data_IF_328168660739
#
_entry.id   IF_328168660739
#
_cell.length_a   1.000
_cell.length_b   1.000
_cell.length_c   1.000
_cell.angle_alpha   90.00
_cell.angle_beta   90.00
_cell.angle_gamma   90.00
#
_symmetry.space_group_name_H-M   'P 1'
#
loop_
_entity.id
_entity.type
_entity.pdbx_description
1 polymer ?
#
# COMPACT_ATOMS: atom_id res chain seq x y z
N UNK A 1 -1.23 -5.51 17.96
CA UNK A 1 0.22 -7.00 17.35
C UNK A 1 -0.96 -8.17 17.74
N UNK A 2 -1.92 -8.23 18.53
CA UNK A 2 -2.53 -9.03 18.83
C UNK A 2 -3.61 -9.80 17.97
N UNK A 3 -3.89 -9.24 17.25
CA UNK A 3 -4.98 -9.16 15.86
C UNK A 3 -4.12 -9.66 15.32
N UNK A 4 -2.73 -9.02 14.48
CA UNK A 4 -2.29 -9.78 13.42
C UNK A 4 -1.89 -11.38 13.55
N UNK A 5 -1.91 -11.70 14.97
CA UNK A 5 -1.16 -12.59 15.11
C UNK A 5 -2.40 -13.73 15.42
N UNK A 6 -3.06 -13.77 16.30
CA UNK A 6 -4.54 -14.30 15.88
C UNK A 6 -5.00 -15.07 14.45
N UNK A 7 -4.64 -14.24 13.38
CA UNK A 7 -5.47 -14.35 12.36
C UNK A 7 -4.25 -15.63 11.33
N UNK A 8 -2.72 -15.82 11.65
CA UNK A 8 -2.02 -16.61 11.21
C UNK A 8 -2.56 -18.15 12.08
N UNK A 9 -2.97 -18.92 11.37
CA UNK A 9 -3.78 -20.10 11.60
C UNK A 9 -3.94 -20.80 10.45
N UNK A 10 -3.89 -22.00 10.21
CA UNK A 10 -3.74 -23.23 9.03
C UNK A 10 -3.20 -22.75 8.64
N UNK A 11 -3.52 -22.36 7.13
CA UNK A 11 -2.32 -22.41 5.64
C UNK A 11 -2.08 -20.58 5.63
N UNK A 12 -2.51 -20.49 6.79
CA UNK A 12 -1.80 -18.57 6.91
C UNK A 12 -0.41 -18.03 6.84
N UNK A 13 0.24 -18.03 6.15
CA UNK A 13 1.48 -17.27 6.26
C UNK A 13 1.86 -15.68 6.58
N UNK A 14 0.58 -14.84 5.89
CA UNK A 14 0.53 -13.46 6.32
C UNK A 14 -0.46 -13.19 7.18
N UNK A 15 -0.24 -12.16 7.78
CA UNK A 15 -1.73 -11.33 7.59
C UNK A 15 -0.73 -9.87 7.99
N UNK A 16 -1.78 -9.25 6.96
CA UNK A 16 -1.55 -7.76 6.81
C UNK A 16 -2.60 -7.37 7.35
N UNK A 17 -2.29 -5.63 8.07
CA UNK A 17 -2.48 -4.55 9.11
C UNK A 17 -3.65 -4.08 7.93
N UNK A 18 -4.31 -2.90 8.79
CA UNK A 18 -5.14 -1.91 8.04
C UNK A 18 -4.77 -0.39 8.36
N UNK A 19 -3.58 -0.08 7.39
CA UNK A 19 -3.15 0.85 7.54
C UNK A 19 -4.16 2.26 7.68
N UNK A 20 -4.11 2.86 8.61
CA UNK A 20 -5.00 4.43 8.59
C UNK A 20 -3.79 5.64 8.65
N UNK A 21 -4.54 6.49 7.79
CA UNK A 21 -4.19 7.77 7.85
C UNK A 21 -4.28 8.54 9.42
N UNK A 22 -3.59 9.38 10.46
CA UNK A 22 -3.94 9.90 11.34
C UNK A 22 -4.45 11.70 10.64
N UNK A 23 -5.63 11.61 11.07
CA UNK A 23 -6.21 12.95 10.39
C UNK A 23 -5.33 14.06 10.51
N UNK A 24 -5.96 14.44 9.50
CA UNK A 24 -4.60 15.74 8.63
C UNK A 24 -5.05 16.72 8.16
N UNK A 25 -4.62 17.86 8.07
CA UNK A 25 -5.12 19.07 7.38
C UNK A 25 -4.25 19.24 6.05
N UNK A 26 -4.66 19.98 5.12
CA UNK A 26 -4.14 20.29 4.18
C UNK A 26 -4.63 19.18 3.03
N UNK A 27 -4.18 19.56 1.50
CA UNK A 27 -4.57 18.84 0.41
C UNK A 27 -4.09 17.35 -0.07
N UNK A 28 -2.98 17.02 0.39
CA UNK A 28 -1.92 15.99 0.65
C UNK A 28 -2.24 14.90 1.16
N UNK A 29 -2.47 15.79 2.29
CA UNK A 29 -2.94 14.62 3.76
C UNK A 29 -4.29 14.05 3.03
N UNK A 30 -5.22 14.97 3.14
CA UNK A 30 -6.47 14.75 2.52
C UNK A 30 -6.35 13.74 1.66
N UNK A 31 -5.58 14.14 0.71
CA UNK A 31 -5.79 12.67 -0.55
C UNK A 31 -5.14 11.44 -0.02
N UNK A 32 -4.24 11.46 0.56
CA UNK A 32 -3.65 10.35 1.50
C UNK A 32 -4.44 9.82 1.83
N UNK A 33 -5.82 10.17 3.23
CA UNK A 33 -6.77 9.60 3.44
C UNK A 33 -7.30 9.24 2.61
N UNK A 34 -7.88 9.62 1.89
CA UNK A 34 -8.61 9.49 0.96
C UNK A 34 -8.63 7.93 0.14
N UNK A 35 -7.12 8.12 -0.71
CA UNK A 35 -6.17 6.87 -1.13
C UNK A 35 -6.51 5.53 -0.43
N UNK A 36 -6.18 6.07 0.84
CA UNK A 36 -6.00 5.15 2.21
C UNK A 36 -7.52 4.19 2.53
N UNK A 37 -7.99 4.82 2.78
CA UNK A 37 -9.69 4.53 3.09
C UNK A 37 -10.12 3.68 1.64
N UNK A 38 -10.07 4.28 0.20
CA UNK A 38 -9.97 3.66 -0.86
C UNK A 38 -9.38 2.15 -0.81
N UNK A 39 -8.24 1.84 -1.01
CA UNK A 39 -7.24 0.96 -0.57
C UNK A 39 -8.21 -0.29 0.09
N UNK A 40 -8.15 0.16 1.87
CA UNK A 40 -8.92 -0.18 2.30
C UNK A 40 -10.44 -0.84 2.02
N UNK A 41 -11.14 0.07 1.25
CA UNK A 41 -12.56 -0.77 0.83
C UNK A 41 -12.15 -1.85 -0.22
N UNK A 42 -11.22 -1.62 -1.04
CA UNK A 42 -10.89 -2.36 -2.08
C UNK A 42 -10.30 -3.97 -1.53
N UNK A 43 -9.52 -3.99 -0.76
CA UNK A 43 -8.89 -4.99 0.20
C UNK A 43 -10.14 -5.53 0.73
N UNK A 44 -11.07 -4.96 1.50
CA UNK A 44 -12.36 -6.03 2.58
C UNK A 44 -13.67 -6.50 1.10
N UNK A 45 -12.99 -5.96 0.37
CA UNK A 45 -14.32 -6.72 -0.78
C UNK A 45 -12.99 -7.77 -1.66
N UNK A 46 -12.12 -8.16 -1.24
CA UNK A 46 -10.97 -8.99 -2.27
C UNK A 46 -11.26 -8.70 -3.36
N UNK A 47 -11.13 -7.64 -3.71
CA UNK A 47 -11.19 -7.19 -5.37
C UNK A 47 -9.11 -7.11 -5.34
N UNK A 48 -8.79 -7.36 -4.83
CA UNK A 48 -7.14 -7.44 -5.24
C UNK A 48 -6.62 -8.38 -4.24
N UNK A 49 -5.15 -9.17 -4.65
CA UNK A 49 -4.34 -10.38 -3.71
C UNK A 49 -3.48 -9.27 -2.86
N UNK A 50 -3.28 -8.04 -3.63
CA UNK A 50 -2.04 -7.03 -2.76
C UNK A 50 -3.07 -6.35 -1.50
N UNK A 51 -2.53 -7.66 -0.58
CA UNK A 51 -3.27 -7.01 0.92
C UNK A 51 -2.49 -6.58 1.69
N UNK A 52 -1.10 -6.66 1.68
CA UNK A 52 0.17 -6.50 2.36
C UNK A 52 0.55 -4.73 1.88
N UNK A 53 0.76 -4.06 3.11
CA UNK A 53 1.13 -2.29 3.12
C UNK A 53 2.28 -2.75 4.04
N UNK A 54 3.44 -2.43 3.57
CA UNK A 54 4.93 -2.06 5.01
C UNK A 54 4.53 -1.32 6.17
N UNK A 55 3.34 -1.22 6.51
CA UNK A 55 2.81 -0.67 7.56
C UNK A 55 2.79 -1.27 8.62
N UNK A 56 2.51 -2.23 8.45
CA UNK A 56 2.46 -3.49 9.69
C UNK A 56 1.90 -5.13 9.04
N UNK A 57 2.79 -5.71 9.12
CA UNK A 57 2.46 -7.27 8.88
C UNK A 57 3.12 -8.65 9.88
N UNK A 58 2.44 -9.83 9.97
CA UNK A 58 2.59 -10.48 10.94
C UNK A 58 3.12 -11.48 9.91
N UNK A 59 4.41 -12.55 10.09
CA UNK A 59 4.48 -13.75 8.81
C UNK A 59 4.93 -14.86 9.66
N UNK A 60 4.96 -15.97 9.71
CA UNK A 60 5.02 -17.28 10.26
C UNK A 60 6.65 -17.01 9.87
N UNK A 61 7.12 -17.49 11.19
CA UNK A 61 8.71 -17.37 11.30
C UNK A 61 9.51 -18.73 10.76
N UNK A 62 8.85 -19.74 10.35
CA UNK A 62 8.97 -21.14 9.55
C UNK A 62 9.46 -20.53 8.48
N UNK A 63 7.97 -19.77 7.92
CA UNK A 63 8.32 -19.13 6.63
C UNK A 63 9.39 -17.70 6.19
N UNK A 64 9.41 -16.91 7.32
CA UNK A 64 10.22 -15.96 6.87
C UNK A 64 11.51 -16.46 6.92
N UNK A 65 12.41 -17.47 8.06
CA UNK A 65 13.65 -17.98 7.64
C UNK A 65 13.94 -18.79 6.84
N UNK A 66 13.00 -18.72 5.80
CA UNK A 66 13.64 -19.80 4.39
C UNK A 66 13.00 -18.88 3.28
N UNK A 67 13.04 -17.45 2.97
CA UNK A 67 12.90 -16.14 2.54
C UNK A 67 14.11 -15.23 2.63
N UNK A 68 15.04 -15.20 1.63
CA UNK A 68 15.99 -14.61 1.17
C UNK A 68 15.62 -12.99 0.69
N UNK A 69 15.95 -12.25 1.03
CA UNK A 69 14.93 -10.89 0.65
C UNK A 69 16.58 -9.99 -0.10
N UNK A 70 16.08 -9.97 -1.17
CA UNK A 70 17.56 -9.01 -2.23
C UNK A 70 17.40 -7.95 -2.02
N UNK A 71 18.61 -6.88 -1.81
CA UNK A 71 18.85 -5.70 -1.29
C UNK A 71 18.47 -4.55 -2.13
N UNK A 72 18.14 -4.95 -3.27
CA UNK A 72 17.71 -3.73 -3.99
C UNK A 72 16.30 -3.98 -4.58
N UNK A 73 15.73 -4.47 -3.32
CA UNK A 73 14.28 -4.26 -3.23
C UNK A 73 13.75 -3.01 -2.84
N UNK A 74 12.39 -2.43 -3.49
CA UNK A 74 11.92 -1.10 -3.32
C UNK A 74 10.42 -1.43 -2.60
N UNK A 75 9.82 -2.29 -3.05
CA UNK A 75 8.90 -2.82 -2.05
C UNK A 75 9.15 -4.28 -1.28
N UNK A 76 9.71 -4.33 -0.32
CA UNK A 76 9.68 -5.53 0.62
C UNK A 76 8.50 -6.45 1.15
N UNK A 77 7.94 -5.47 1.45
CA UNK A 77 6.16 -6.09 1.84
C UNK A 77 5.40 -6.59 0.62
N UNK A 78 5.76 -5.88 -0.37
CA UNK A 78 4.83 -6.91 -1.96
C UNK A 78 5.61 -8.03 -2.33
N UNK A 79 7.11 -8.40 -2.00
CA UNK A 79 8.09 -9.24 -2.29
C UNK A 79 7.53 -10.46 -1.34
N UNK A 80 7.72 -10.37 -0.17
CA UNK A 80 7.41 -10.99 0.98
C UNK A 80 6.12 -12.02 0.55
N UNK A 81 4.74 -10.74 0.46
CA UNK A 81 3.82 -11.43 -0.39
C UNK A 81 3.57 -12.71 -0.90
N UNK A 82 4.55 -12.27 -2.86
CA UNK A 82 4.63 -12.68 -3.60
C UNK A 82 5.57 -13.87 -3.30
N UNK A 83 6.36 -13.80 -2.58
CA UNK A 83 7.39 -15.75 -1.87
C UNK A 83 6.19 -16.31 -1.06
N UNK A 84 5.45 -15.78 -0.52
CA UNK A 84 4.46 -16.79 0.58
C UNK A 84 3.66 -17.00 -0.04
N UNK A 85 3.00 -16.56 -1.03
CA UNK A 85 1.65 -16.99 -2.44
C UNK A 85 2.63 -18.30 -2.85
N UNK A 86 3.38 -17.85 -3.46
CA UNK A 86 4.08 -18.58 -4.11
C UNK A 86 4.41 -20.05 -3.54
N UNK A 87 5.15 -20.04 -2.16
CA UNK A 87 5.23 -21.47 -1.33
C UNK A 87 3.77 -22.20 -0.82
N UNK A 88 2.70 -22.02 -1.52
CA UNK A 88 1.80 -21.53 -0.98
C UNK A 88 1.01 -21.72 -0.37
N UNK A 89 0.99 -20.51 0.34
CA UNK A 89 0.15 -19.89 1.94
C UNK A 89 -0.50 -18.78 1.39
N UNK A 90 -1.34 -18.88 2.22
CA UNK A 90 -2.51 -17.56 2.20
C UNK A 90 -1.84 -16.61 2.87
N UNK A 91 -2.37 -15.32 2.46
CA UNK A 91 -2.08 -13.88 2.79
C UNK A 91 -3.51 -13.37 2.93
N UNK A 92 -3.82 -12.91 4.11
CA UNK A 92 -4.86 -12.46 4.54
C UNK A 92 -5.08 -10.81 5.09
N UNK A 93 -5.62 -10.22 5.04
CA UNK A 93 -5.84 -8.78 5.29
C UNK A 93 -7.20 -8.81 6.87
N UNK A 94 -6.45 -8.00 7.71
CA UNK A 94 -7.13 -8.20 9.02
C UNK A 94 -8.01 -6.57 9.26
N UNK A 95 -8.85 -6.31 8.76
CA UNK A 95 -9.31 -4.83 8.91
C UNK A 95 -9.29 -4.45 10.64
N UNK A 96 -9.35 -5.16 11.72
CA UNK A 96 -8.92 -4.88 12.93
C UNK A 96 -7.73 -4.52 13.07
N UNK A 97 -6.81 -4.77 12.61
CA UNK A 97 -4.99 -5.09 12.93
C UNK A 97 -5.32 -3.51 12.18
N UNK A 98 -5.77 -2.46 13.07
CA UNK A 98 -5.03 -1.01 12.77
C UNK A 98 -3.87 -0.04 12.92
N UNK A 99 -2.96 0.35 12.18
CA UNK A 99 -1.94 0.68 12.20
C UNK A 99 -1.53 2.11 11.65
N UNK A 100 -1.85 3.05 12.76
CA UNK A 100 -1.54 4.60 12.44
C UNK A 100 -0.23 4.90 11.74
N UNK A 101 -0.51 6.07 10.63
CA UNK A 101 0.42 6.54 10.25
C UNK A 101 0.25 7.82 9.72
N UNK A 102 1.55 8.69 9.49
CA UNK A 102 1.13 10.35 9.11
C UNK A 102 1.06 10.37 8.29
N UNK A 103 -0.19 10.94 7.40
CA UNK A 103 -0.34 11.27 6.15
C UNK A 103 0.34 12.17 5.57
N UNK A 104 0.90 12.50 3.89
CA UNK A 104 1.69 13.03 3.24
C UNK A 104 1.44 14.09 3.66
N UNK A 105 2.26 15.51 4.21
CA UNK A 105 2.23 16.68 4.16
C UNK A 105 2.26 17.89 3.46
N UNK A 106 2.87 17.37 2.39
CA UNK A 106 3.60 17.88 0.74
C UNK A 106 3.35 16.85 -0.31
N UNK A 107 2.77 17.90 -1.37
CA UNK A 107 2.79 16.97 -2.48
C UNK A 107 3.83 16.15 -3.28
N UNK A 108 5.27 16.66 -2.96
CA UNK A 108 6.40 15.74 -3.02
C UNK A 108 6.39 14.72 -2.35
N UNK A 109 5.89 14.29 -1.37
CA UNK A 109 5.56 13.40 -0.40
C UNK A 109 4.46 12.83 -0.67
N UNK A 110 3.54 13.09 -1.51
CA UNK A 110 2.28 12.24 -1.62
C UNK A 110 2.87 11.75 -3.18
N UNK A 111 3.71 12.08 -3.96
CA UNK A 111 4.03 12.14 -5.14
C UNK A 111 5.08 10.80 -5.11
N UNK A 112 6.02 11.05 -4.37
CA UNK A 112 7.13 10.01 -3.54
C UNK A 112 6.04 8.47 -3.05
N UNK A 113 5.34 8.89 -2.59
CA UNK A 113 4.74 7.73 -1.98
C UNK A 113 4.12 6.61 -3.53
N UNK A 114 3.54 7.64 -4.37
CA UNK A 114 3.09 6.68 -5.14
C UNK A 114 4.02 6.63 -6.31
N UNK A 115 5.08 7.45 -6.56
CA UNK A 115 5.77 6.56 -7.62
C UNK A 115 6.66 5.39 -7.22
N UNK A 116 6.84 5.23 -5.86
CA UNK A 116 7.16 3.69 -4.69
C UNK A 116 6.28 3.24 -5.02
N UNK A 117 4.79 3.28 -4.89
CA UNK A 117 4.48 1.87 -4.69
C UNK A 117 4.56 1.47 -6.22
N UNK A 118 4.45 2.34 -7.57
CA UNK A 118 4.59 2.10 -8.69
C UNK A 118 5.39 1.19 -9.16
N UNK A 119 6.57 1.66 -8.64
CA UNK A 119 8.09 1.25 -8.99
C UNK A 119 8.37 -0.41 -8.42
N UNK A 120 7.58 -0.31 -6.87
CA UNK A 120 7.90 -1.62 -6.51
C UNK A 120 6.76 -2.81 -7.13
N UNK A 121 5.64 -2.27 -7.96
CA UNK A 121 4.84 -2.73 -8.39
C UNK A 121 5.33 -3.33 -10.13
N UNK A 122 6.32 -2.54 -10.37
CA UNK A 122 6.57 -2.91 -12.05
C UNK A 122 7.98 -3.61 -11.25
N UNK A 123 9.08 -3.52 -10.22
CA UNK A 123 9.85 -4.04 -10.23
C UNK A 123 9.18 -5.66 -9.50
N UNK A 124 8.34 -6.19 -8.78
CA UNK A 124 7.92 -7.32 -8.86
C UNK A 124 7.75 -7.87 -10.14
N UNK A 125 6.77 -7.35 -11.24
CA UNK A 125 6.53 -7.98 -12.20
C UNK A 125 7.62 -8.32 -13.46
N UNK A 126 8.72 -7.68 -13.20
CA UNK A 126 10.53 -7.94 -13.84
C UNK A 126 10.87 -8.90 -13.35
N UNK A 127 10.53 -9.42 -11.69
CA UNK A 127 11.39 -10.44 -11.09
C UNK A 127 10.11 -12.02 -11.37
N UNK A 128 9.11 -12.03 -12.32
CA UNK A 128 8.59 -12.23 -12.70
C UNK A 128 7.31 -12.75 -11.60
N UNK A 129 6.71 -11.70 -10.70
CA UNK A 129 5.95 -12.66 -10.08
C UNK A 129 5.03 -11.35 -10.74
N UNK A 130 3.55 -12.61 -11.37
CA UNK A 130 2.38 -12.15 -11.66
C UNK A 130 1.62 -11.27 -10.90
N UNK A 131 1.18 -10.14 -11.23
CA UNK A 131 -0.01 -10.33 -10.36
C UNK A 131 -1.81 -10.26 -10.49
N UNK A 132 -2.30 -11.02 -10.22
CA UNK A 132 -3.26 -11.63 -10.19
C UNK A 132 -4.19 -10.21 -9.31
N UNK A 133 -4.92 -9.54 -10.35
CA UNK A 133 -6.14 -8.63 -9.71
C UNK A 133 -7.91 -8.63 -10.64
N UNK A 134 -8.57 -8.66 -9.48
CA UNK A 134 -9.69 -8.66 -9.57
C UNK A 134 -10.58 -7.44 -10.24
N UNK A 135 -9.96 -6.44 -9.80
CA UNK A 135 -9.86 -5.11 -9.80
C UNK A 135 -9.82 -4.52 -11.07
N UNK A 136 -10.66 -4.38 -11.79
CA UNK A 136 -11.10 -3.92 -13.29
C UNK A 136 -11.45 -2.51 -12.54
N UNK A 137 -11.35 -1.72 -14.20
CA UNK A 137 -11.27 -0.09 -14.02
C UNK A 137 -12.65 0.01 -13.98
N UNK A 138 -13.38 -1.03 -13.79
CA UNK A 138 -15.35 0.01 -13.87
C UNK A 138 -15.05 -0.47 -12.39
N UNK A 139 -14.88 -1.43 -12.05
CA UNK A 139 -14.72 -2.10 -10.47
C UNK A 139 -13.83 -0.57 -9.39
N UNK A 140 -12.72 -0.36 -9.90
CA UNK A 140 -12.12 0.74 -9.49
C UNK A 140 -12.79 2.05 -9.40
N UNK A 141 -13.83 2.49 -10.57
CA UNK A 141 -14.37 3.93 -10.82
C UNK A 141 -15.48 3.85 -10.12
N UNK A 142 -15.97 2.73 -9.33
CA UNK A 142 -17.51 2.38 -8.86
C UNK A 142 -17.07 2.15 -7.65
N UNK A 143 -15.82 2.14 -6.58
CA UNK A 143 -15.77 2.08 -5.64
C UNK A 143 -14.90 3.83 -5.46
N UNK A 144 -14.42 3.90 -6.19
CA UNK A 144 -13.62 5.56 -6.24
C UNK A 144 -15.22 6.77 -5.89
N UNK A 145 -16.00 6.02 -6.66
CA UNK A 145 -16.91 7.48 -7.01
C UNK A 145 -18.38 7.17 -5.78
N UNK A 146 -18.28 5.87 -5.23
CA UNK A 146 -18.84 5.30 -3.57
C UNK A 146 -18.12 6.01 -2.50
N UNK A 147 -17.19 6.20 -2.37
CA UNK A 147 -16.17 6.90 -1.82
C UNK A 147 -16.44 8.42 -1.55
N UNK A 148 -15.94 8.81 -2.87
CA UNK A 148 -16.22 10.46 -3.59
C UNK A 148 -17.75 10.90 -2.60
N UNK A 149 -18.83 10.47 -2.81
CA UNK A 149 -20.23 10.83 -2.69
C UNK A 149 -19.95 10.93 -1.31
N UNK A 150 -19.31 10.06 -0.28
CA UNK A 150 -19.30 9.98 1.61
C UNK A 150 -18.17 11.41 1.53
N UNK A 151 -17.32 11.25 0.81
CA UNK A 151 -15.64 12.10 1.40
C UNK A 151 -15.52 13.34 -0.03
N UNK A 152 -16.28 14.14 -0.67
CA UNK A 152 -16.31 14.92 -1.76
C UNK A 152 -14.82 15.49 -1.67
N UNK A 153 -14.42 16.42 -0.67
CA UNK A 153 -12.88 16.80 -0.04
C UNK A 153 -12.02 15.64 -0.59
N UNK A 154 -12.06 14.60 -0.16
CA UNK A 154 -11.06 13.55 0.20
C UNK A 154 -10.80 13.80 -1.50
N UNK A 155 -12.07 13.11 -2.53
CA UNK A 155 -11.82 13.05 -3.64
C UNK A 155 -11.24 13.92 -4.08
N UNK A 156 -11.94 15.26 -3.86
CA UNK A 156 -11.53 16.25 -4.70
C UNK A 156 -9.96 16.80 -4.78
N UNK A 157 -9.08 16.65 -3.50
CA UNK A 157 -7.98 16.40 -2.72
C UNK A 157 -7.06 15.58 -3.69
N UNK A 158 -7.44 14.22 -3.77
CA UNK A 158 -6.98 13.67 -4.84
C UNK A 158 -6.71 13.53 -5.63
N UNK A 159 -7.91 14.25 -6.64
CA UNK A 159 -7.66 14.83 -8.23
C UNK A 159 -6.99 15.40 -7.98
N UNK A 160 -6.71 16.55 -7.55
CA UNK A 160 -5.33 17.51 -7.26
C UNK A 160 -4.31 16.97 -7.16
N UNK A 161 -4.11 16.07 -6.13
CA UNK A 161 -2.53 15.57 -6.31
C UNK A 161 -2.16 14.81 -7.58
N UNK A 162 -3.50 14.32 -8.01
CA UNK A 162 -3.30 13.43 -9.44
C UNK A 162 -2.40 14.34 -10.31
N UNK A 163 -3.07 15.60 -10.28
CA UNK A 163 -2.79 16.59 -11.50
C UNK A 163 -1.84 17.11 -11.38
N UNK A 164 -1.48 17.79 -10.38
CA UNK A 164 -0.40 18.50 -9.85
C UNK A 164 1.08 16.81 -9.63
N UNK A 165 0.45 15.77 -9.90
CA UNK A 165 1.91 14.72 -10.16
C UNK A 165 3.20 15.42 -10.93
N UNK A 166 2.43 15.59 -12.08
CA UNK A 166 4.14 15.83 -13.28
C UNK A 166 4.57 17.14 -13.41
N UNK A 167 4.00 18.17 -12.34
CA UNK A 167 4.69 18.89 -12.20
C UNK A 167 5.99 18.48 -11.09
N UNK A 168 5.43 17.67 -10.11
CA UNK A 168 6.82 17.25 -9.02
C UNK A 168 7.65 15.93 -9.31
N UNK A 169 7.09 15.52 -10.80
CA UNK A 169 7.94 14.16 -11.06
C UNK A 169 9.47 14.30 -11.16
N UNK A 170 9.69 15.37 -11.36
CA UNK A 170 11.09 16.15 -11.95
C UNK A 170 11.95 15.77 -10.36
N UNK A 171 11.70 16.33 -9.44
CA UNK A 171 11.90 16.47 -8.32
C UNK A 171 11.96 14.98 -7.67
N UNK A 172 11.34 14.22 -7.88
CA UNK A 172 11.19 12.88 -7.21
C UNK A 172 11.74 11.98 -7.91
N UNK A 173 12.44 12.24 -9.28
CA UNK A 173 13.30 11.08 -10.09
C UNK A 173 13.98 11.02 -9.61
N UNK A 174 14.93 11.50 -9.14
CA UNK A 174 15.94 12.18 -8.51
C UNK A 174 16.66 11.16 -7.47
N UNK A 175 15.41 10.95 -6.52
CA UNK A 175 15.67 10.11 -5.48
C UNK A 175 15.92 8.67 -5.65
N UNK A 176 16.93 8.07 -5.33
CA UNK A 176 17.17 6.51 -5.21
C UNK A 176 16.41 5.57 -4.51
N UNK A 177 15.91 5.29 -5.54
CA UNK A 177 14.50 4.39 -5.46
C UNK A 177 14.81 2.87 -4.28
N UNK A 178 16.06 2.98 -4.56
CA UNK A 178 16.60 1.92 -3.56
C UNK A 178 16.73 2.51 -1.84
N UNK A 179 17.18 3.86 -1.48
CA UNK A 179 17.11 4.11 -0.26
C UNK A 179 16.22 4.14 0.18
N UNK A 180 15.72 4.32 1.71
CA UNK A 180 14.51 4.64 2.58
C UNK A 180 14.35 6.13 2.85
N UNK A 181 14.14 6.54 1.86
CA UNK A 181 13.84 8.24 1.59
C UNK A 181 12.21 7.99 2.87
N UNK A 182 12.53 7.66 3.94
CA UNK A 182 11.02 8.80 4.71
C UNK A 182 10.68 9.75 4.15
N UNK A 183 9.26 10.08 3.71
CA UNK A 183 9.00 11.72 3.78
C UNK A 183 9.51 12.52 4.71
N UNK A 184 9.72 13.61 4.66
CA UNK A 184 10.75 14.46 5.51
C UNK A 184 9.47 14.69 6.20
N UNK A 185 8.15 14.64 5.93
CA UNK A 185 7.12 15.07 6.62
C UNK A 185 6.22 14.29 7.31
N UNK A 186 6.89 13.01 7.54
CA UNK A 186 6.25 11.97 8.21
C UNK A 186 6.96 11.41 10.02
N UNK A 187 8.43 12.46 9.57
CA UNK A 187 9.07 11.88 11.08
C UNK A 187 8.31 12.73 11.80
#
# INVERSE_FOLDING_TARGET
TLELINKIKNNVGICASNPRAIPSKGIPAQGTIFVGDWLELVRKRQLTEYTVMGRGLSIRSDIAKRITIPDTLISIDLYLQAKVMEMGYDVVFNPRAIVQFQAAKSFVDFCSQVIRATKGHSQLKKLGYGIKSKLTLKTAIVEFMRLAMRNPNGALSTCLCYIMMPFYMGTVKNLDSALWHTAKSTK
#
